data_IF_407937953335
#
_entry.id   IF_407937953335
#
_cell.length_a   1.000
_cell.length_b   1.000
_cell.length_c   1.000
_cell.angle_alpha   90.00
_cell.angle_beta   90.00
_cell.angle_gamma   90.00
#
_symmetry.space_group_name_H-M   'P 1'
#
loop_
_entity.id
_entity.type
_entity.pdbx_description
1 polymer ?
#
# COMPACT_ATOMS: atom_id res chain seq x y z
N UNK A 1 0.22 -3.98 -1.64
CA UNK A 1 -0.02 -5.21 -2.88
C UNK A 1 -0.86 -4.26 -3.93
N UNK A 2 -1.80 -3.65 -3.98
CA UNK A 2 -2.60 -2.51 -4.94
C UNK A 2 -3.22 -1.52 -4.14
N UNK A 3 -3.65 -0.75 -5.16
CA UNK A 3 -3.98 -0.17 -4.47
C UNK A 3 -5.85 -0.28 -4.29
N UNK A 4 -6.29 0.19 -2.95
CA UNK A 4 -7.26 0.40 -2.06
C UNK A 4 -7.87 1.59 -2.97
N UNK A 5 -9.94 1.35 -3.16
CA UNK A 5 -10.59 2.39 -3.47
C UNK A 5 -10.68 3.81 -3.17
N UNK A 6 -9.99 3.74 -1.47
CA UNK A 6 -11.17 4.75 -0.60
C UNK A 6 -9.15 6.05 -0.62
N UNK A 7 -7.87 4.88 -0.59
CA UNK A 7 -6.98 5.28 -0.28
C UNK A 7 -6.31 5.97 -1.85
N UNK A 8 -5.17 5.00 -2.07
CA UNK A 8 -4.27 5.20 -3.27
C UNK A 8 -5.29 5.34 -4.19
N UNK A 9 -6.11 4.70 -5.01
CA UNK A 9 -6.58 4.85 -5.93
C UNK A 9 -7.59 6.20 -6.27
N UNK A 10 -7.54 7.14 -5.15
CA UNK A 10 -7.87 8.46 -5.12
C UNK A 10 -6.71 9.26 -5.27
N UNK A 11 -6.10 9.23 -4.61
CA UNK A 11 -4.57 10.37 -4.13
C UNK A 11 -3.11 9.41 -4.86
N UNK A 12 -2.99 8.30 -5.26
CA UNK A 12 -1.94 8.59 -6.01
C UNK A 12 -0.73 7.68 -4.45
N UNK A 13 -0.82 7.56 -3.37
CA UNK A 13 -0.01 8.06 -2.26
C UNK A 13 -0.08 6.29 -1.56
N UNK A 14 0.54 5.76 -1.77
CA UNK A 14 0.50 3.99 -0.59
C UNK A 14 -0.51 4.39 0.27
N UNK A 15 -1.51 3.30 0.91
CA UNK A 15 -1.70 3.33 1.97
C UNK A 15 -3.11 4.77 2.51
N UNK A 16 -2.74 5.69 1.48
CA UNK A 16 -3.50 6.94 2.11
C UNK A 16 -4.81 6.54 2.28
N UNK A 17 -5.21 7.94 3.12
CA UNK A 17 -6.71 8.17 3.52
C UNK A 17 -7.16 9.98 3.49
N UNK A 18 -7.89 10.51 3.08
CA UNK A 18 -7.98 11.91 3.39
C UNK A 18 -7.75 12.44 4.09
N UNK A 19 -7.53 12.07 5.25
CA UNK A 19 -6.94 12.47 7.00
C UNK A 19 -5.66 12.70 6.73
N UNK A 20 -4.98 11.25 6.43
CA UNK A 20 -3.63 11.52 6.52
C UNK A 20 -2.79 12.27 5.69
N UNK A 21 -3.76 12.23 3.99
CA UNK A 21 -2.97 13.51 3.29
C UNK A 21 -2.83 14.83 3.47
N UNK A 22 -4.62 15.24 4.05
CA UNK A 22 -3.74 16.58 4.52
C UNK A 22 -3.67 16.94 5.56
N UNK A 23 -3.73 15.99 6.93
CA UNK A 23 -3.30 16.70 8.02
C UNK A 23 -1.93 16.21 8.81
N UNK A 24 -1.63 14.56 8.19
CA UNK A 24 -0.20 14.20 8.36
C UNK A 24 1.43 14.77 7.93
N UNK A 25 0.59 14.23 6.23
CA UNK A 25 1.53 14.48 5.17
C UNK A 25 1.45 15.93 4.74
N UNK A 26 0.65 16.70 5.44
CA UNK A 26 0.39 18.36 4.70
C UNK A 26 0.18 18.71 3.34
N UNK A 27 -0.38 17.76 2.49
CA UNK A 27 -0.73 17.96 0.92
C UNK A 27 -1.85 18.45 1.15
N UNK A 28 -2.04 19.60 0.64
CA UNK A 28 -3.57 19.99 0.75
C UNK A 28 -3.63 20.51 -0.95
N UNK A 29 -3.24 20.62 -1.29
CA UNK A 29 -3.39 20.70 -2.89
C UNK A 29 -2.83 19.78 -4.11
N UNK A 30 -4.11 18.95 -4.02
CA UNK A 30 -3.77 17.61 -4.78
C UNK A 30 -4.42 17.47 -6.56
N UNK A 31 -3.87 17.46 -7.04
CA UNK A 31 -4.33 17.86 -8.50
C UNK A 31 -4.36 16.27 -8.74
N UNK A 32 -5.61 15.58 -9.26
CA UNK A 32 -5.64 14.20 -9.37
C UNK A 32 -5.94 13.85 -10.91
N UNK A 33 -5.31 13.58 -11.85
CA UNK A 33 -5.36 13.15 -12.87
C UNK A 33 -6.55 12.52 -13.19
N UNK A 34 -7.84 12.63 -13.93
CA UNK A 34 -8.75 11.59 -14.27
C UNK A 34 -8.13 10.56 -15.50
N UNK A 35 -8.57 9.03 -15.16
CA UNK A 35 -8.75 7.72 -16.09
C UNK A 35 -8.78 8.17 -17.50
N UNK A 36 -8.36 7.84 -18.40
CA UNK A 36 -9.35 7.83 -20.19
C UNK A 36 -10.59 7.67 -19.94
N UNK A 37 -10.96 6.20 -19.12
CA UNK A 37 -11.88 5.27 -18.96
C UNK A 37 -12.19 5.63 -17.32
N UNK A 38 -13.25 5.94 -16.90
CA UNK A 38 -13.49 6.03 -16.20
C UNK A 38 -15.10 5.07 -15.81
N UNK A 39 -14.65 4.34 -15.12
CA UNK A 39 -15.87 3.05 -14.08
C UNK A 39 -16.46 4.15 -13.32
N UNK A 40 -17.92 4.36 -13.51
CA UNK A 40 -19.05 5.16 -12.92
C UNK A 40 -19.11 5.50 -11.66
N UNK A 41 -19.10 4.11 -10.75
CA UNK A 41 -18.57 3.99 -9.29
C UNK A 41 -16.97 4.31 -8.66
N UNK A 42 -16.19 4.50 -9.39
CA UNK A 42 -14.10 4.74 -8.96
C UNK A 42 -14.31 5.89 -9.77
N UNK A 43 -14.79 7.24 -9.78
CA UNK A 43 -14.39 8.49 -9.86
C UNK A 43 -13.63 8.41 -9.14
N UNK A 44 -11.97 9.72 -9.39
CA UNK A 44 -11.21 9.98 -8.97
C UNK A 44 -11.00 11.12 -8.61
N UNK A 45 -11.57 11.57 -7.03
CA UNK A 45 -11.95 12.78 -6.36
C UNK A 45 -11.00 13.96 -5.49
N UNK A 46 -10.11 12.48 -6.08
CA UNK A 46 -8.99 13.05 -4.82
C UNK A 46 -9.00 13.36 -3.82
N UNK A 47 -8.51 14.41 -2.70
CA UNK A 47 -9.11 15.50 -1.55
C UNK A 47 -10.44 15.45 -1.01
N UNK A 48 -11.21 15.68 -2.09
CA UNK A 48 -12.85 15.51 -2.05
C UNK A 48 -13.30 14.36 -1.77
N UNK A 49 -13.01 13.30 -1.68
CA UNK A 49 -13.18 12.10 -1.65
C UNK A 49 -13.55 11.80 0.26
N UNK A 50 -14.84 11.33 0.29
CA UNK A 50 -15.80 11.34 1.72
C UNK A 50 -15.08 10.20 2.24
N UNK A 51 -14.60 9.09 2.28
CA UNK A 51 -14.61 7.55 2.91
C UNK A 51 -12.95 7.76 3.49
N UNK A 52 -12.63 7.24 4.07
CA UNK A 52 -11.51 6.84 4.91
C UNK A 52 -11.03 5.01 4.16
N UNK A 53 -9.87 5.15 4.11
CA UNK A 53 -9.62 3.77 3.57
C UNK A 53 -8.82 3.56 5.37
N UNK A 54 -9.36 2.47 6.09
CA UNK A 54 -9.16 2.23 6.81
C UNK A 54 -8.37 1.90 7.27
N UNK A 55 -7.47 0.31 6.46
CA UNK A 55 -6.22 0.01 5.92
C UNK A 55 -4.86 1.14 6.42
N UNK A 56 -5.40 2.42 5.52
CA UNK A 56 -4.48 3.61 5.56
C UNK A 56 -4.74 4.69 7.23
N UNK A 57 -5.30 4.86 7.08
CA UNK A 57 -5.86 5.11 8.89
C UNK A 57 -5.00 4.37 9.84
N UNK A 58 -4.86 3.29 10.08
CA UNK A 58 -4.40 2.68 11.19
C UNK A 58 -2.80 2.37 10.76
N UNK A 59 -2.66 2.45 9.71
CA UNK A 59 -0.64 1.96 9.51
C UNK A 59 -0.34 3.13 9.45
N UNK A 60 -0.50 4.52 8.95
CA UNK A 60 0.34 5.69 8.85
C UNK A 60 0.06 6.27 10.61
N UNK A 61 -1.37 5.89 10.60
CA UNK A 61 -1.57 6.80 12.68
C UNK A 61 -0.32 5.79 13.40
N UNK A 62 -0.02 4.60 12.82
CA UNK A 62 0.98 3.65 14.08
C UNK A 62 1.92 4.78 13.62
N UNK A 63 2.75 4.73 12.57
CA UNK A 63 3.88 5.40 11.87
C UNK A 63 4.30 6.38 12.49
N UNK A 64 2.90 7.50 12.28
CA UNK A 64 3.21 8.73 13.38
C UNK A 64 3.54 8.89 15.05
N UNK A 65 3.02 7.45 15.62
CA UNK A 65 2.84 7.19 16.86
C UNK A 65 4.47 6.79 17.38
N UNK A 66 4.80 6.48 16.02
CA UNK A 66 6.41 5.33 16.20
C UNK A 66 7.48 6.93 15.87
N UNK A 67 7.36 7.71 14.99
CA UNK A 67 8.25 8.43 14.32
C UNK A 67 7.84 9.91 14.63
N UNK A 68 6.69 10.44 14.75
CA UNK A 68 6.19 11.53 15.17
C UNK A 68 5.36 12.70 14.38
N UNK A 69 6.19 12.44 13.51
CA UNK A 69 5.74 13.39 12.04
C UNK A 69 6.42 12.57 10.79
N UNK A 70 5.91 13.48 9.31
CA UNK A 70 6.07 13.00 8.20
C UNK A 70 7.34 12.60 8.00
N UNK A 71 8.27 13.73 8.10
CA UNK A 71 10.10 13.94 7.75
C UNK A 71 10.73 12.42 8.38
N UNK A 72 10.21 12.54 9.74
CA UNK A 72 11.19 11.12 10.19
C UNK A 72 10.54 10.20 9.63
N UNK A 73 9.15 9.68 9.29
CA UNK A 73 8.72 8.67 9.08
C UNK A 73 9.63 8.14 7.43
N UNK A 74 9.89 9.35 6.83
CA UNK A 74 10.26 9.45 5.62
C UNK A 74 11.93 9.01 5.22
N UNK A 75 11.95 9.48 6.58
CA UNK A 75 13.86 9.30 6.87
C UNK A 75 14.28 7.74 7.52
N UNK A 76 13.47 6.75 7.51
CA UNK A 76 12.97 5.59 8.32
C UNK A 76 12.23 4.90 7.63
N UNK A 77 11.70 4.85 6.56
CA UNK A 77 10.51 3.93 5.92
C UNK A 77 10.07 4.80 4.23
N UNK A 78 10.13 3.89 3.32
CA UNK A 78 9.45 3.96 1.82
C UNK A 78 8.32 3.20 1.78
N UNK A 79 7.42 3.35 1.39
CA UNK A 79 6.01 2.78 1.22
C UNK A 79 5.90 3.04 -0.31
N UNK A 80 5.49 1.39 -0.93
CA UNK A 80 5.19 0.94 -2.08
C UNK A 80 4.10 0.38 -2.44
N UNK A 81 3.24 0.17 -3.46
CA UNK A 81 2.48 -1.07 -4.10
C UNK A 81 3.29 -2.12 -4.60
N UNK A 82 3.50 -3.04 -4.64
CA UNK A 82 3.75 -3.84 -5.49
C UNK A 82 3.59 -3.76 -6.78
N UNK A 83 2.02 -3.61 -7.02
CA UNK A 83 0.85 -3.05 -8.57
C UNK A 83 0.67 -1.82 -8.05
N UNK A 84 1.09 -0.60 -9.11
CA UNK A 84 0.28 0.46 -8.99
C UNK A 84 -1.22 1.01 -9.52
N UNK A 85 -1.39 -0.42 -9.96
CA UNK A 85 -2.99 0.18 -10.97
C UNK A 85 -3.78 -0.38 -9.38
N UNK A 86 -5.06 0.03 -9.99
CA UNK A 86 -6.23 -0.12 -9.14
C UNK A 86 -7.26 -1.11 -9.82
N UNK A 87 -7.31 -2.23 -9.70
CA UNK A 87 -8.03 -3.55 -10.26
C UNK A 87 -9.52 -3.69 -10.07
N UNK A 88 -10.39 -3.81 -10.50
CA UNK A 88 -11.95 -4.19 -10.20
C UNK A 88 -12.08 -5.20 -11.21
N UNK A 89 -13.64 -5.52 -10.93
CA UNK A 89 -14.17 -6.91 -11.68
C UNK A 89 -15.63 -6.19 -11.85
N UNK A 90 -16.37 -6.00 -13.05
CA UNK A 90 -17.85 -6.01 -13.11
C UNK A 90 -18.02 -5.05 -12.88
N UNK A 91 -19.61 -4.79 -13.16
CA UNK A 91 -20.30 -3.51 -13.42
C UNK A 91 -20.40 -2.91 -11.70
N UNK A 92 -19.95 -3.98 -10.65
CA UNK A 92 -19.75 -3.44 -9.52
C UNK A 92 -19.02 -2.65 -8.72
N UNK A 93 -17.65 -2.71 -9.46
CA UNK A 93 -16.36 -2.43 -9.44
C UNK A 93 -15.86 -3.27 -8.17
N UNK A 94 -15.89 -4.22 -8.14
CA UNK A 94 -15.15 -5.01 -6.94
C UNK A 94 -14.22 -4.86 -7.17
N UNK A 95 -13.37 -4.44 -5.77
CA UNK A 95 -11.89 -4.19 -6.21
C UNK A 95 -11.25 -5.84 -5.33
N UNK A 96 -9.92 -6.05 -6.59
CA UNK A 96 -9.60 -7.23 -6.58
C UNK A 96 -8.28 -6.93 -6.86
N UNK A 97 -7.28 -8.18 -6.44
CA UNK A 97 -5.94 -8.07 -6.44
C UNK A 97 -5.10 -8.82 -7.46
N UNK A 98 -4.03 -8.52 -7.62
CA UNK A 98 -3.25 -9.30 -9.25
C UNK A 98 -3.34 -10.67 -8.96
N UNK A 99 -3.55 -11.42 -7.84
CA UNK A 99 -3.42 -12.50 -7.48
C UNK A 99 -4.67 -13.43 -8.01
N UNK A 100 -5.47 -12.44 -7.81
CA UNK A 100 -6.90 -13.04 -8.34
C UNK A 100 -6.85 -12.77 -10.07
N UNK A 101 -6.37 -12.49 -10.81
CA UNK A 101 -6.53 -12.59 -12.79
C UNK A 101 -5.92 -13.38 -12.95
N UNK A 102 -6.17 -14.31 -13.80
CA UNK A 102 -5.24 -15.24 -14.99
C UNK A 102 -5.40 -14.76 -15.71
N UNK A 103 -4.04 -15.43 -16.84
CA UNK A 103 -3.50 -15.57 -17.65
C UNK A 103 -2.65 -14.63 -18.25
N UNK A 104 -1.95 -14.81 -19.30
CA UNK A 104 -0.70 -14.34 -19.82
C UNK A 104 -0.53 -13.07 -19.85
N UNK A 105 -1.47 -11.97 -19.67
CA UNK A 105 -1.16 -10.44 -19.61
C UNK A 105 -0.95 -10.43 -17.73
N UNK A 106 -1.47 -11.27 -17.10
CA UNK A 106 -1.08 -10.77 -15.41
C UNK A 106 0.45 -11.32 -15.38
N UNK A 107 0.50 -12.69 -16.08
CA UNK A 107 1.95 -12.63 -15.64
C UNK A 107 3.10 -11.43 -15.97
N UNK A 108 2.35 -11.11 -16.78
CA UNK A 108 3.54 -9.90 -17.49
C UNK A 108 3.96 -8.91 -16.51
N UNK A 109 2.79 -8.25 -16.24
CA UNK A 109 2.00 -7.20 -14.73
C UNK A 109 3.02 -7.79 -14.08
N UNK A 110 2.31 -9.22 -13.69
CA UNK A 110 3.73 -9.20 -12.08
C UNK A 110 5.21 -9.01 -12.70
N UNK A 111 5.51 -9.52 -13.54
CA UNK A 111 6.87 -9.42 -13.65
C UNK A 111 7.32 -7.94 -13.96
N UNK A 112 6.51 -7.18 -14.16
CA UNK A 112 6.83 -5.76 -14.32
C UNK A 112 6.85 -5.06 -13.41
N UNK A 113 5.98 -5.81 -12.47
CA UNK A 113 5.94 -4.98 -10.69
C UNK A 113 7.04 -5.56 -10.26
N UNK A 114 7.35 -6.78 -10.39
CA UNK A 114 8.72 -7.33 -9.37
C UNK A 114 9.63 -6.52 -9.84
N UNK A 115 10.09 -6.59 -11.46
CA UNK A 115 10.85 -5.57 -12.01
C UNK A 115 10.95 -4.45 -11.22
N UNK A 116 9.95 -3.31 -11.32
CA UNK A 116 9.76 -2.08 -10.57
C UNK A 116 10.13 -1.92 -8.88
N UNK A 117 9.83 -2.96 -8.11
CA UNK A 117 10.32 -3.02 -6.67
C UNK A 117 12.07 -3.18 -6.71
N UNK A 118 12.52 -4.10 -7.93
CA UNK A 118 14.10 -4.35 -7.66
C UNK A 118 14.41 -3.04 -8.03
N UNK A 119 14.29 -1.80 -9.13
CA UNK A 119 14.38 -1.18 -9.24
C UNK A 119 14.53 0.02 -8.56
N UNK A 120 13.76 0.35 -7.32
CA UNK A 120 13.70 0.96 -6.77
C UNK A 120 14.30 0.54 -5.12
N UNK A 121 14.52 -0.54 -4.91
CA UNK A 121 15.04 -0.99 -3.66
C UNK A 121 16.59 -0.63 -4.10
N UNK A 122 17.14 -0.56 -5.12
CA UNK A 122 18.22 -0.37 -6.25
C UNK A 122 18.67 0.84 -5.66
N UNK A 123 17.64 2.01 -6.41
CA UNK A 123 18.14 3.39 -6.89
C UNK A 123 17.69 3.51 -5.34
N UNK A 124 17.39 3.64 -4.18
CA UNK A 124 17.29 3.52 -2.94
C UNK A 124 18.61 3.08 -2.24
N UNK A 125 18.92 2.12 -2.30
CA UNK A 125 19.73 1.71 -1.59
C UNK A 125 19.08 0.85 -0.30
N UNK A 126 18.18 0.29 -0.77
CA UNK A 126 17.28 -0.56 0.32
C UNK A 126 18.06 -1.81 0.67
N UNK A 127 18.00 -1.68 1.91
CA UNK A 127 18.54 -3.12 2.60
C UNK A 127 17.72 -4.17 3.09
N UNK A 128 16.80 -3.64 3.70
CA UNK A 128 15.11 -4.19 4.64
C UNK A 128 14.17 -4.14 3.82
N UNK A 129 13.21 -4.77 3.50
CA UNK A 129 11.76 -4.88 2.78
C UNK A 129 10.98 -5.42 3.56
N UNK A 130 9.86 -4.79 4.07
CA UNK A 130 9.01 -5.77 5.00
C UNK A 130 7.73 -5.94 4.05
N UNK A 131 7.05 -6.68 4.07
CA UNK A 131 6.00 -7.01 3.15
C UNK A 131 4.58 -7.31 4.17
N UNK A 132 3.97 -5.67 3.80
CA UNK A 132 3.02 -5.63 4.84
C UNK A 132 1.76 -6.70 4.19
N UNK A 133 1.43 -7.92 4.78
CA UNK A 133 0.65 -8.98 4.62
C UNK A 133 1.36 -9.97 3.64
N UNK A 134 0.62 -11.39 3.88
CA UNK A 134 0.98 -12.38 3.08
C UNK A 134 1.56 -12.39 1.53
N UNK A 135 0.58 -11.61 0.77
CA UNK A 135 1.03 -11.42 -0.82
C UNK A 135 1.57 -10.46 -0.95
N UNK A 136 2.29 -9.51 0.22
CA UNK A 136 3.73 -8.51 -0.56
C UNK A 136 4.75 -9.31 0.00
N UNK A 137 4.75 -9.79 1.06
CA UNK A 137 6.03 -10.98 1.80
C UNK A 137 6.42 -12.07 0.54
N UNK A 138 5.51 -12.90 0.12
CA UNK A 138 5.96 -13.62 -1.00
C UNK A 138 6.18 -13.14 -2.23
N UNK A 139 5.89 -12.05 -2.63
CA UNK A 139 6.28 -11.00 -3.63
C UNK A 139 7.34 -10.55 -3.44
N UNK A 140 7.82 -9.84 -2.66
CA UNK A 140 9.01 -9.64 -1.92
C UNK A 140 10.26 -10.14 -2.09
N UNK A 141 9.56 -11.67 -1.83
CA UNK A 141 10.90 -12.87 -1.46
C UNK A 141 10.92 -13.38 -2.90
N UNK A 142 10.21 -13.49 -4.01
CA UNK A 142 10.43 -13.73 -5.60
C UNK A 142 11.16 -12.93 -5.94
N UNK A 143 10.71 -11.79 -5.59
CA UNK A 143 11.50 -10.48 -6.59
C UNK A 143 12.94 -10.64 -6.34
N UNK A 144 13.18 -10.82 -5.00
CA UNK A 144 14.43 -10.22 -4.53
C UNK A 144 15.66 -11.69 -4.34
N UNK A 145 14.74 -12.09 -4.79
CA UNK A 145 15.67 -13.56 -4.23
C UNK A 145 17.24 -14.24 -4.47
N UNK A 146 17.52 -13.26 -5.81
CA UNK A 146 18.67 -13.20 -5.89
C UNK A 146 19.55 -12.23 -5.56
N UNK A 147 19.04 -11.38 -4.82
CA UNK A 147 19.74 -10.26 -4.29
C UNK A 147 19.96 -10.42 -2.47
N UNK A 148 20.52 -9.44 -2.14
CA UNK A 148 21.37 -9.14 -0.76
C UNK A 148 19.66 -8.16 -0.06
N UNK A 149 18.99 -9.18 0.54
CA UNK A 149 17.73 -8.32 0.72
C UNK A 149 17.19 -8.71 2.19
N UNK A 150 17.29 -7.94 3.25
CA UNK A 150 16.61 -8.68 3.80
C UNK A 150 15.09 -8.61 4.22
N UNK A 151 14.13 -9.91 4.12
CA UNK A 151 12.41 -9.63 3.87
C UNK A 151 12.07 -9.76 5.13
N UNK A 152 10.96 -9.41 5.43
CA UNK A 152 10.08 -9.59 6.54
C UNK A 152 9.03 -9.25 6.55
N UNK A 153 7.93 -10.10 7.08
CA UNK A 153 6.64 -9.81 6.91
C UNK A 153 5.96 -9.66 8.17
N UNK A 154 4.87 -8.81 7.86
CA UNK A 154 3.87 -8.38 8.80
C UNK A 154 2.40 -8.36 8.79
N UNK A 155 1.23 -8.54 9.61
CA UNK A 155 0.01 -8.47 9.29
C UNK A 155 -0.22 -7.47 8.65
N UNK A 156 -1.33 -7.59 7.05
CA UNK A 156 -2.04 -6.48 7.02
C UNK A 156 -3.15 -5.82 7.65
N UNK A 157 -3.33 -4.47 7.76
CA UNK A 157 -3.84 -3.76 8.57
C UNK A 157 -5.35 -3.61 8.28
N UNK A 158 -5.78 -4.48 7.13
CA UNK A 158 -7.21 -4.55 6.64
C UNK A 158 -8.34 -4.87 7.85
N UNK A 159 -9.79 -3.97 7.87
CA UNK A 159 -10.77 -4.14 8.74
C UNK A 159 -11.20 -5.94 8.44
N UNK A 160 -11.07 -6.35 7.48
CA UNK A 160 -11.39 -8.00 7.00
C UNK A 160 -10.73 -8.82 8.16
N UNK A 161 -9.61 -8.67 8.27
CA UNK A 161 -8.59 -9.63 9.08
C UNK A 161 -8.34 -9.56 10.29
N UNK A 162 -8.74 -10.70 10.67
CA UNK A 162 -9.11 -11.27 12.28
C UNK A 162 -7.89 -10.95 13.03
N UNK A 163 -6.32 -11.36 12.28
CA UNK A 163 -4.87 -10.92 13.06
C UNK A 163 -4.98 -9.32 13.65
N UNK A 164 -5.32 -8.40 12.20
CA UNK A 164 -5.14 -7.08 12.44
C UNK A 164 -6.53 -6.50 13.55
N UNK A 165 -7.52 -7.02 14.19
CA UNK A 165 -8.55 -6.87 14.73
C UNK A 165 -8.35 -7.60 15.85
N UNK A 166 -7.33 -8.40 16.40
CA UNK A 166 -7.24 -9.38 17.86
C UNK A 166 -6.73 -7.97 19.23
N UNK A 167 -7.17 -7.87 19.98
CA UNK A 167 -6.64 -7.69 21.32
C UNK A 167 -7.22 -6.22 20.86
N UNK A 168 -8.35 -5.68 20.42
CA UNK A 168 -8.74 -3.94 19.37
C UNK A 168 -7.70 -3.55 18.85
N UNK A 169 -6.53 -4.44 18.28
CA UNK A 169 -6.04 -4.40 17.22
C UNK A 169 -4.07 -4.12 18.10
N UNK A 170 -4.06 -4.18 19.47
CA UNK A 170 -2.92 -4.20 20.33
C UNK A 170 -1.94 -5.09 18.96
N UNK A 171 -2.08 -6.11 18.87
CA UNK A 171 -0.91 -7.77 18.79
C UNK A 171 -0.82 -6.85 16.75
N UNK A 172 -1.58 -6.59 16.69
CA UNK A 172 -1.30 -6.12 14.88
C UNK A 172 -0.24 -4.69 14.76
N UNK A 173 -0.46 -4.12 16.26
CA UNK A 173 0.35 -2.41 16.12
C UNK A 173 1.96 -3.45 16.72
N UNK A 174 1.90 -4.02 17.84
CA UNK A 174 3.37 -5.34 18.38
C UNK A 174 3.93 -5.90 16.92
N UNK A 175 2.92 -6.53 16.28
CA UNK A 175 3.35 -7.09 15.20
C UNK A 175 4.26 -6.11 14.00
N UNK A 176 3.57 -5.08 13.58
CA UNK A 176 4.04 -4.02 12.91
C UNK A 176 5.74 -3.92 13.88
N UNK A 177 5.47 -2.84 15.11
CA UNK A 177 6.44 -2.38 15.77
C UNK A 177 7.71 -3.44 15.63
N UNK A 178 7.46 -5.11 15.87
CA UNK A 178 8.27 -5.95 16.24
C UNK A 178 9.45 -5.81 14.84
N UNK A 179 8.97 -5.09 13.64
CA UNK A 179 9.63 -5.12 12.07
C UNK A 179 10.04 -3.75 11.56
N UNK A 180 9.94 -3.21 12.26
CA UNK A 180 9.98 -1.78 11.73
C UNK A 180 11.60 -1.10 12.02
N UNK A 181 12.71 -0.09 11.08
CA UNK A 181 14.01 -0.30 11.52
C UNK A 181 14.14 0.68 12.87
#
# INVERSE_FOLDING_TARGET
MNPGPHGMGQMGIPFSATSIVRDLLKIRDLEVKQPRNIHPKRAVKGLDWHKEEISGTRLWNLLESEYGNAENIFSNVFIVNHCPLMLFKGERAINITPDKISGENTRRLIERCDQHLREVVEIMGIKKVIGVGKYAEKRATEAFKEMNIQITGCWHPSPASPLANRNKGEDWRDNIRSVLP
#
